data_IF_610102910982
#
_entry.id   IF_610102910982
#
_cell.length_a   1.000
_cell.length_b   1.000
_cell.length_c   1.000
_cell.angle_alpha   90.00
_cell.angle_beta   90.00
_cell.angle_gamma   90.00
#
_symmetry.space_group_name_H-M   'P 1'
#
loop_
_entity.id
_entity.type
_entity.pdbx_description
1 polymer ?
#
# COMPACT_ATOMS: atom_id res chain seq x y z
N UNK A 1 12.56 33.52 -68.75
CA UNK A 1 12.91 33.46 -67.04
C UNK A 1 12.19 32.39 -66.53
N UNK A 2 12.69 31.51 -65.94
CA UNK A 2 12.22 30.04 -65.44
C UNK A 2 11.31 30.32 -64.66
N UNK A 3 9.76 29.72 -64.45
CA UNK A 3 8.76 29.44 -63.50
C UNK A 3 9.30 28.33 -62.34
N UNK A 4 9.55 28.90 -60.71
CA UNK A 4 9.41 28.02 -59.70
C UNK A 4 9.10 27.65 -58.46
N UNK A 5 7.95 27.00 -58.89
CA UNK A 5 6.96 26.25 -57.90
C UNK A 5 7.85 25.83 -56.62
N UNK A 6 7.56 26.16 -55.56
CA UNK A 6 7.84 25.30 -54.42
C UNK A 6 6.37 24.89 -54.09
N UNK A 7 6.86 23.46 -53.98
CA UNK A 7 5.91 22.43 -53.21
C UNK A 7 5.88 22.39 -51.66
N UNK A 8 5.57 22.92 -51.10
CA UNK A 8 5.40 22.43 -49.44
C UNK A 8 4.75 20.89 -49.00
N UNK A 9 5.44 20.33 -49.11
CA UNK A 9 4.89 19.19 -48.63
C UNK A 9 5.05 18.85 -47.18
N UNK A 10 3.53 19.38 -46.77
CA UNK A 10 3.64 18.92 -45.32
C UNK A 10 2.94 17.81 -45.04
N UNK A 11 3.88 16.79 -44.16
CA UNK A 11 3.94 15.48 -43.88
C UNK A 11 3.09 15.46 -42.58
N UNK A 12 1.47 15.53 -42.99
CA UNK A 12 1.05 15.08 -41.83
C UNK A 12 0.94 13.55 -41.42
N UNK A 13 1.98 13.23 -40.67
CA UNK A 13 2.11 11.74 -40.12
C UNK A 13 1.03 11.77 -39.05
N UNK A 14 -0.32 11.71 -39.34
CA UNK A 14 -1.08 10.77 -38.63
C UNK A 14 -0.39 9.82 -37.82
N UNK A 15 -0.32 9.26 -36.77
CA UNK A 15 -0.24 8.01 -36.27
C UNK A 15 -1.05 6.91 -36.55
N UNK A 16 -0.84 6.24 -36.93
CA UNK A 16 -1.92 5.26 -37.25
C UNK A 16 -2.20 4.33 -36.08
N UNK A 17 -3.30 4.28 -36.34
CA UNK A 17 -4.46 3.37 -35.13
C UNK A 17 -3.99 2.12 -34.45
N UNK A 18 -3.03 2.45 -33.06
CA UNK A 18 -2.65 1.27 -32.71
C UNK A 18 -3.83 -0.02 -32.30
N UNK A 19 -3.49 -1.28 -33.05
CA UNK A 19 -4.54 -2.12 -33.05
C UNK A 19 -4.53 -2.44 -31.32
N UNK A 20 -5.66 -2.43 -30.62
CA UNK A 20 -5.84 -2.79 -28.71
C UNK A 20 -5.36 -3.99 -28.91
N UNK A 21 -5.10 -5.26 -29.69
CA UNK A 21 -4.45 -6.32 -29.49
C UNK A 21 -2.96 -6.44 -29.47
N UNK A 22 -1.94 -5.67 -30.37
CA UNK A 22 -0.77 -5.00 -30.33
C UNK A 22 -0.38 -5.25 -29.48
N UNK A 23 1.27 -5.95 -29.19
CA UNK A 23 2.13 -6.11 -28.18
C UNK A 23 2.40 -4.93 -27.73
N UNK A 24 2.42 -3.61 -28.66
CA UNK A 24 2.27 -2.13 -28.18
C UNK A 24 1.55 -1.79 -27.26
N UNK A 25 0.06 -1.88 -27.23
CA UNK A 25 -1.30 -1.79 -26.58
C UNK A 25 -0.87 -2.46 -25.33
N UNK A 26 -0.40 -3.71 -25.41
CA UNK A 26 -0.62 -4.65 -24.30
C UNK A 26 0.61 -4.46 -23.20
N UNK A 27 1.95 -3.55 -23.89
CA UNK A 27 2.22 -2.94 -23.30
C UNK A 27 2.12 -1.80 -22.20
N UNK A 28 1.62 -1.09 -22.66
CA UNK A 28 1.20 0.55 -22.18
C UNK A 28 -0.14 0.06 -21.31
N UNK A 29 -0.90 -1.01 -21.13
CA UNK A 29 -1.91 -0.93 -20.22
C UNK A 29 -1.26 -1.95 -19.60
N UNK A 30 -0.46 -3.17 -19.40
CA UNK A 30 0.56 -3.83 -18.73
C UNK A 30 1.18 -2.69 -17.49
N UNK A 31 2.16 -1.79 -18.47
CA UNK A 31 2.54 -0.89 -17.28
C UNK A 31 1.46 0.30 -16.04
N UNK A 32 0.30 0.38 -16.91
CA UNK A 32 -0.97 0.89 -16.16
C UNK A 32 -1.09 0.32 -14.93
N UNK A 33 -1.40 -0.81 -15.24
CA UNK A 33 -2.03 -1.78 -13.88
C UNK A 33 -0.75 -2.30 -13.26
N UNK A 34 0.79 -2.41 -13.59
CA UNK A 34 1.88 -2.31 -12.68
C UNK A 34 2.20 -1.32 -11.65
N UNK A 35 1.91 0.25 -12.13
CA UNK A 35 1.67 1.16 -11.47
C UNK A 35 0.85 1.22 -10.40
N UNK A 36 -0.47 0.96 -11.01
CA UNK A 36 -1.84 1.29 -10.15
C UNK A 36 -1.59 -0.01 -8.95
N UNK A 37 -0.88 -1.37 -9.08
CA UNK A 37 -0.61 -1.89 -7.96
C UNK A 37 0.65 -1.63 -7.34
N UNK A 38 1.11 -1.20 -7.40
CA UNK A 38 2.62 -0.10 -6.73
C UNK A 38 2.26 1.05 -6.04
N UNK A 39 0.67 1.74 -6.51
CA UNK A 39 0.12 2.78 -5.54
C UNK A 39 -0.67 1.64 -4.75
N UNK A 40 -1.34 1.21 -4.77
CA UNK A 40 -2.25 1.07 -3.89
C UNK A 40 -1.58 -0.20 -2.70
N UNK A 41 -0.32 -0.56 -3.28
CA UNK A 41 0.54 -0.90 -2.41
C UNK A 41 1.56 -0.38 -1.17
N UNK A 42 1.82 0.95 -2.16
CA UNK A 42 2.20 2.03 -1.74
C UNK A 42 1.54 2.58 -0.74
N UNK A 43 0.20 3.19 -0.70
CA UNK A 43 -0.96 3.99 0.37
C UNK A 43 -1.21 2.83 1.39
N UNK A 44 -1.21 1.42 1.28
CA UNK A 44 -1.27 0.72 2.25
C UNK A 44 0.20 0.90 3.49
N UNK A 45 0.87 0.88 2.43
CA UNK A 45 2.61 1.11 3.81
C UNK A 45 2.46 2.56 4.24
N UNK A 46 1.86 3.19 3.67
CA UNK A 46 2.15 4.93 4.36
C UNK A 46 1.31 4.90 5.35
N UNK A 47 -0.14 4.46 5.16
CA UNK A 47 -0.58 4.13 6.23
C UNK A 47 -0.68 3.13 7.73
N UNK A 48 0.22 2.62 7.31
CA UNK A 48 1.03 1.70 8.50
C UNK A 48 1.91 1.98 9.21
N UNK A 49 2.88 2.84 8.25
CA UNK A 49 3.71 3.45 8.77
C UNK A 49 3.56 5.07 9.73
N UNK A 50 2.20 5.47 8.84
CA UNK A 50 1.51 6.72 9.90
C UNK A 50 0.98 6.40 11.36
N UNK A 51 0.42 5.03 11.22
CA UNK A 51 -0.30 4.19 12.20
C UNK A 51 1.43 3.84 13.29
N UNK A 52 2.29 3.52 12.76
CA UNK A 52 3.21 3.20 14.01
C UNK A 52 3.84 4.62 14.14
N UNK A 53 3.84 6.04 13.60
CA UNK A 53 4.93 6.78 13.94
C UNK A 53 3.74 7.52 15.34
N UNK A 54 2.19 7.25 14.88
CA UNK A 54 1.06 8.00 15.87
C UNK A 54 1.15 7.31 17.50
N UNK A 55 1.47 5.74 17.22
CA UNK A 55 1.68 5.14 17.98
C UNK A 55 2.80 5.36 18.81
N UNK A 56 3.56 5.27 18.45
CA UNK A 56 5.18 6.13 18.87
C UNK A 56 5.25 7.52 19.54
N UNK A 57 3.90 8.28 18.84
CA UNK A 57 3.66 9.68 19.69
C UNK A 57 2.89 8.92 21.12
N UNK A 58 1.79 8.57 20.83
CA UNK A 58 0.88 8.32 21.54
C UNK A 58 1.70 8.14 23.31
N UNK A 59 2.68 6.74 22.88
CA UNK A 59 3.81 6.21 24.05
C UNK A 59 4.37 7.41 24.54
N UNK A 60 4.94 8.30 23.73
CA UNK A 60 5.52 9.77 24.30
C UNK A 60 4.48 9.97 25.51
N UNK A 61 3.21 11.11 25.07
CA UNK A 61 2.43 11.13 25.69
C UNK A 61 2.16 10.47 26.95
N UNK A 62 1.64 9.43 26.50
CA UNK A 62 0.92 8.57 28.07
C UNK A 62 2.77 8.49 28.73
N UNK A 63 3.94 8.54 28.86
CA UNK A 63 5.21 8.49 29.41
C UNK A 63 4.79 10.20 30.07
N UNK A 64 4.58 10.90 30.15
CA UNK A 64 4.55 12.16 30.78
C UNK A 64 3.55 12.15 31.35
N UNK A 65 2.40 11.38 31.97
CA UNK A 65 0.95 11.05 32.35
C UNK A 65 1.52 10.46 34.43
N UNK A 66 0.72 11.20 34.99
CA UNK A 66 1.10 10.61 36.20
C UNK A 66 0.85 9.28 36.75
N UNK A 67 1.96 8.55 37.22
CA UNK A 67 1.66 7.18 38.24
C UNK A 67 1.47 6.53 36.53
N UNK A 68 2.19 6.50 35.60
CA UNK A 68 2.52 5.36 34.05
C UNK A 68 3.66 5.10 34.78
N UNK A 69 3.20 3.56 34.36
CA UNK A 69 4.41 2.48 34.42
C UNK A 69 5.28 2.65 33.27
N UNK A 70 6.22 3.01 33.28
CA UNK A 70 7.64 3.76 32.28
C UNK A 70 8.31 2.14 31.58
N UNK A 71 7.77 1.11 32.84
CA UNK A 71 8.64 0.13 32.43
C UNK A 71 7.41 -1.05 31.39
N UNK A 72 6.26 -0.81 31.33
CA UNK A 72 5.16 -1.28 30.51
C UNK A 72 5.57 -0.36 29.49
N UNK A 73 5.41 1.00 29.47
CA UNK A 73 5.69 1.67 28.16
C UNK A 73 7.27 1.39 27.41
N UNK A 74 8.32 1.33 27.78
CA UNK A 74 9.31 1.03 27.62
C UNK A 74 9.53 -0.54 26.62
N UNK A 75 8.38 -1.48 26.54
CA UNK A 75 8.51 -2.23 26.52
C UNK A 75 7.31 -2.35 25.61
N UNK A 76 6.45 -1.57 25.59
CA UNK A 76 5.84 -1.19 24.13
C UNK A 76 6.16 0.12 23.21
N UNK A 77 6.93 0.73 23.47
CA UNK A 77 7.57 1.36 22.82
C UNK A 77 8.82 0.38 21.86
N UNK A 78 9.40 -0.27 22.28
CA UNK A 78 10.66 -1.58 21.85
C UNK A 78 9.81 -2.65 21.13
N UNK A 79 8.71 -2.54 21.37
CA UNK A 79 7.53 -3.95 20.48
C UNK A 79 7.32 -3.02 18.71
N UNK A 80 6.63 -2.12 19.58
CA UNK A 80 6.48 -1.08 17.91
C UNK A 80 7.48 -1.06 17.57
N UNK A 81 8.68 -0.35 17.85
CA UNK A 81 9.79 -0.16 16.98
C UNK A 81 10.49 -1.78 16.10
N UNK A 82 10.29 -2.38 16.71
CA UNK A 82 10.17 -3.72 15.53
C UNK A 82 9.36 -3.93 14.63
N UNK A 83 7.98 -3.77 14.88
CA UNK A 83 7.03 -3.82 13.98
C UNK A 83 7.74 -4.01 12.25
N UNK A 84 8.01 -2.89 12.06
CA UNK A 84 8.86 -2.95 10.52
C UNK A 84 9.58 -4.03 10.04
N UNK A 85 10.53 -4.37 11.03
CA UNK A 85 11.22 -5.37 10.48
C UNK A 85 10.50 -6.96 10.15
N UNK A 86 9.39 -7.09 10.88
CA UNK A 86 8.52 -7.95 10.78
C UNK A 86 7.31 -7.83 9.69
N UNK A 87 7.31 -7.13 9.33
CA UNK A 87 6.25 -6.02 7.90
C UNK A 87 6.17 -7.47 6.87
N UNK A 88 6.16 -8.35 6.54
CA UNK A 88 5.80 -8.91 4.90
C UNK A 88 6.06 -7.46 3.73
N UNK A 89 6.36 -7.79 2.69
CA UNK A 89 6.73 -7.35 1.89
C UNK A 89 5.36 -7.72 0.56
N UNK A 90 5.54 -6.83 -0.75
CA UNK A 90 4.63 -7.45 -1.18
C UNK A 90 4.79 -8.68 -2.00
N UNK A 91 5.82 -9.05 -2.11
CA UNK A 91 5.99 -10.91 -2.31
C UNK A 91 6.18 -11.70 -1.49
N UNK A 92 6.57 -11.37 0.13
CA UNK A 92 6.78 -12.37 0.65
C UNK A 92 5.29 -12.65 1.21
N UNK A 93 4.01 -11.66 1.24
CA UNK A 93 3.09 -11.60 1.49
C UNK A 93 2.14 -13.31 0.78
N UNK A 94 2.78 -13.97 0.05
CA UNK A 94 2.51 -15.03 -0.64
C UNK A 94 2.54 -16.27 0.41
N UNK A 95 3.01 -16.06 1.76
CA UNK A 95 3.01 -16.61 2.73
C UNK A 95 2.11 -16.23 3.78
N UNK A 96 1.08 -16.34 3.96
CA UNK A 96 -0.13 -16.06 4.85
C UNK A 96 0.41 -16.06 6.15
N UNK A 97 1.31 -17.16 6.83
CA UNK A 97 1.74 -16.88 8.27
C UNK A 97 2.49 -15.77 8.33
N UNK A 98 3.31 -14.97 7.57
CA UNK A 98 3.85 -13.88 7.89
C UNK A 98 2.72 -12.51 8.07
N UNK A 99 1.32 -12.40 6.76
CA UNK A 99 0.32 -11.89 7.50
C UNK A 99 -0.20 -11.78 8.41
N UNK A 100 -0.54 -13.09 9.11
CA UNK A 100 -1.13 -13.48 10.32
C UNK A 100 -0.24 -13.23 11.71
N UNK A 101 1.70 -13.26 11.79
CA UNK A 101 2.35 -12.91 12.76
C UNK A 101 2.55 -11.37 12.61
N UNK A 102 2.16 -10.75 11.32
CA UNK A 102 2.11 -9.00 11.34
C UNK A 102 1.22 -8.43 12.20
N UNK A 103 0.14 -8.94 11.92
CA UNK A 103 -1.51 -8.34 12.18
C UNK A 103 -1.83 -8.72 13.65
N UNK A 104 -1.27 -10.37 14.24
CA UNK A 104 -1.06 -10.35 15.69
C UNK A 104 -0.21 -9.39 16.46
N UNK A 105 0.46 -9.13 15.84
CA UNK A 105 2.01 -8.43 16.85
C UNK A 105 1.12 -6.76 16.81
N UNK A 106 0.83 -6.48 15.60
CA UNK A 106 0.21 -5.52 15.84
C UNK A 106 -1.19 -5.22 16.48
N UNK A 107 -2.00 -5.67 16.28
CA UNK A 107 -3.14 -5.53 17.49
C UNK A 107 -3.11 -6.08 18.73
N UNK A 108 -2.27 -6.87 19.30
CA UNK A 108 -1.42 -7.06 20.72
C UNK A 108 -0.78 -6.03 21.30
N UNK A 109 -0.15 -5.07 20.22
CA UNK A 109 0.94 -4.07 20.94
C UNK A 109 -0.78 -2.95 21.05
N UNK A 110 -1.34 -2.72 19.92
CA UNK A 110 -2.46 -1.22 19.90
C UNK A 110 -3.59 -1.82 21.29
N UNK A 111 -3.74 -2.81 21.67
CA UNK A 111 -4.65 -3.32 22.70
C UNK A 111 -4.26 -3.05 23.91
N UNK A 112 -2.56 -3.45 24.34
CA UNK A 112 -1.75 -2.81 25.12
C UNK A 112 -2.00 -1.42 25.72
N UNK A 113 -1.61 -0.49 24.18
CA UNK A 113 -1.40 0.32 24.07
C UNK A 113 -2.77 1.39 25.12
N UNK A 114 -3.74 1.00 24.32
CA UNK A 114 -5.05 1.84 24.52
C UNK A 114 -5.50 1.10 25.90
N UNK A 115 -5.34 0.16 26.12
CA UNK A 115 -5.25 -0.26 28.29
C UNK A 115 -4.61 0.87 28.62
N UNK A 116 -3.94 1.42 28.48
CA UNK A 116 -2.77 2.89 29.62
C UNK A 116 -3.62 4.16 28.83
N UNK A 117 -4.59 4.16 27.91
CA UNK A 117 -5.43 5.63 27.76
C UNK A 117 -6.18 5.77 28.76
N UNK A 118 -6.22 6.66 29.63
CA UNK A 118 -6.73 6.80 30.71
C UNK A 118 -8.33 7.45 30.13
N UNK A 119 -9.53 7.23 30.72
CA UNK A 119 -11.05 7.04 30.19
C UNK A 119 -11.47 9.10 30.38
N UNK A 120 -12.43 9.38 29.42
CA UNK A 120 -12.61 10.45 29.90
C UNK A 120 -13.38 10.28 31.26
N UNK A 121 -13.46 11.20 32.32
CA UNK A 121 -14.15 11.93 33.22
C UNK A 121 -15.61 12.03 33.16
N UNK A 122 -15.96 13.00 32.21
CA UNK A 122 -16.90 14.19 31.93
C UNK A 122 -16.96 13.72 30.28
N UNK A 123 -18.26 14.00 30.00
CA UNK A 123 -19.30 13.95 28.19
C UNK A 123 -18.61 15.02 27.91
N UNK A 124 -18.12 16.27 28.32
CA UNK A 124 -17.17 17.29 28.09
C UNK A 124 -16.22 17.63 27.59
N UNK A 125 -15.26 16.09 27.10
CA UNK A 125 -13.71 16.11 27.73
C UNK A 125 -13.30 17.04 26.18
N UNK A 126 -12.62 17.93 26.77
CA UNK A 126 -11.45 18.89 25.56
C UNK A 126 -10.81 17.86 24.96
N UNK A 127 -10.11 17.69 23.48
CA UNK A 127 -9.78 16.64 22.88
C UNK A 127 -8.04 16.57 23.58
N UNK A 128 -7.51 15.69 24.27
CA UNK A 128 -6.04 15.42 24.41
C UNK A 128 -5.48 15.13 23.79
N UNK A 129 -4.03 15.57 22.99
CA UNK A 129 -3.37 14.80 22.53
C UNK A 129 -3.48 13.09 22.52
N UNK A 130 -3.53 12.92 23.44
CA UNK A 130 -3.42 11.00 23.25
C UNK A 130 -4.91 10.86 23.09
N UNK A 131 -5.80 11.16 23.26
CA UNK A 131 -7.35 11.34 22.69
C UNK A 131 -7.23 11.56 20.85
N UNK A 132 -6.81 12.37 20.96
CA UNK A 132 -6.62 12.60 18.82
C UNK A 132 -6.01 11.44 18.65
N UNK A 133 -4.58 11.08 18.79
CA UNK A 133 -3.42 10.24 18.49
C UNK A 133 -4.34 8.55 18.15
N UNK A 134 -5.22 8.34 19.40
CA UNK A 134 -5.78 6.99 19.91
C UNK A 134 -7.33 7.06 18.73
N UNK A 135 -7.52 8.17 18.68
CA UNK A 135 -8.55 8.34 17.17
C UNK A 135 -7.99 8.08 15.82
N UNK A 136 -6.53 8.60 15.45
CA UNK A 136 -6.38 8.66 14.36
C UNK A 136 -5.70 7.51 14.22
N UNK A 137 -4.74 6.56 14.98
CA UNK A 137 -4.63 4.94 15.25
C UNK A 137 -5.33 4.23 14.89
N UNK A 138 -7.08 4.71 15.27
CA UNK A 138 -8.26 3.72 15.51
C UNK A 138 -9.14 4.15 13.81
N UNK A 139 -8.57 5.22 13.52
CA UNK A 139 -8.68 5.14 12.05
C UNK A 139 -8.09 4.47 10.87
N UNK A 140 -7.29 4.55 11.45
CA UNK A 140 -5.73 4.16 10.54
C UNK A 140 -6.01 2.24 10.28
N UNK A 141 -6.48 1.77 11.47
CA UNK A 141 -6.52 0.83 11.66
C UNK A 141 -8.02 -0.24 11.28
N UNK A 142 -8.80 0.29 11.28
CA UNK A 142 -10.28 0.65 10.33
C UNK A 142 -10.27 0.53 9.04
N UNK A 143 -9.12 1.39 7.96
CA UNK A 143 -8.78 1.36 7.06
C UNK A 143 -8.07 0.46 6.73
N UNK A 144 -7.65 -0.92 7.16
CA UNK A 144 -6.25 -1.63 6.66
C UNK A 144 -7.14 -2.89 5.78
N UNK A 145 -8.16 -3.06 5.70
CA UNK A 145 -9.22 -4.06 5.08
C UNK A 145 -9.27 -3.36 4.10
N UNK A 146 -10.05 -1.86 3.78
CA UNK A 146 -10.19 -1.21 2.42
C UNK A 146 -9.21 -0.94 1.67
N UNK A 147 -7.76 -0.68 2.13
CA UNK A 147 -6.11 -1.11 1.82
C UNK A 147 -6.22 -2.39 0.45
N UNK A 148 -6.01 -3.42 1.58
CA UNK A 148 -5.87 -4.94 1.50
C UNK A 148 -6.84 -5.00 0.14
N UNK A 149 -8.31 -4.49 0.37
CA UNK A 149 -9.04 -4.81 -1.15
C UNK A 149 -9.03 -4.32 -2.24
N UNK A 150 -8.55 -3.00 -2.10
CA UNK A 150 -7.85 -2.37 -3.41
C UNK A 150 -7.02 -2.88 -3.79
N UNK A 151 -5.89 -3.53 -3.09
CA UNK A 151 -4.63 -3.99 -3.65
C UNK A 151 -5.07 -5.25 -4.36
N UNK A 152 -5.64 -5.87 -3.71
CA UNK A 152 -6.34 -7.22 -4.15
C UNK A 152 -6.90 -7.47 -5.65
N UNK A 153 -7.80 -6.01 -5.88
CA UNK A 153 -8.79 -5.91 -7.06
C UNK A 153 -7.67 -5.06 -8.02
N UNK A 154 -6.83 -4.27 -7.40
CA UNK A 154 -5.43 -3.87 -8.69
C UNK A 154 -4.45 -5.25 -9.49
N UNK A 155 -4.33 -6.42 -8.36
CA UNK A 155 -3.03 -7.30 -8.47
C UNK A 155 -3.85 -8.48 -9.45
N UNK A 156 -5.34 -8.59 -8.86
CA UNK A 156 -5.77 -9.59 -10.03
C UNK A 156 -6.27 -9.12 -11.11
N UNK A 157 -6.37 -8.08 -11.67
CA UNK A 157 -6.34 -7.17 -12.88
C UNK A 157 -4.85 -7.16 -13.85
N UNK A 158 -4.42 -6.71 -12.46
CA UNK A 158 -3.11 -7.10 -12.89
C UNK A 158 -2.39 -9.09 -13.70
N UNK A 159 -2.77 -9.75 -12.63
CA UNK A 159 -2.57 -11.22 -13.14
C UNK A 159 -3.71 -11.90 -13.98
N UNK A 160 -4.48 -11.20 -14.25
CA UNK A 160 -5.51 -11.65 -15.30
C UNK A 160 -5.19 -11.11 -16.73
N UNK A 161 -4.41 -10.05 -16.57
CA UNK A 161 -3.77 -9.60 -18.18
C UNK A 161 -2.83 -10.32 -18.19
N UNK A 162 -1.94 -10.65 -17.75
CA UNK A 162 -0.89 -11.20 -17.66
C UNK A 162 -1.16 -12.68 -18.08
N UNK A 163 -2.52 -13.21 -17.53
CA UNK A 163 -2.17 -14.58 -18.24
C UNK A 163 -3.01 -14.41 -19.38
N UNK A 164 -3.73 -13.31 -19.80
CA UNK A 164 -4.56 -13.00 -21.08
C UNK A 164 -3.55 -13.14 -22.68
N UNK A 165 -2.78 -12.22 -21.96
CA UNK A 165 -1.67 -11.57 -23.07
C UNK A 165 -0.57 -11.87 -23.15
N UNK A 166 -0.14 -13.48 -22.42
CA UNK A 166 1.22 -14.30 -22.46
C UNK A 166 1.67 -14.15 -24.10
N UNK A 167 1.49 -14.28 -24.85
CA UNK A 167 1.88 -14.47 -26.19
C UNK A 167 2.57 -13.16 -26.82
N UNK A 168 1.41 -11.93 -26.69
CA UNK A 168 2.35 -10.51 -27.02
C UNK A 168 3.15 -10.32 -25.61
N UNK A 169 2.96 -10.40 -24.17
CA UNK A 169 3.74 -10.26 -23.70
C UNK A 169 5.61 -10.81 -23.60
N UNK A 170 5.40 -11.95 -24.31
CA UNK A 170 6.75 -12.90 -24.84
C UNK A 170 7.50 -12.10 -25.94
N UNK A 171 6.39 -11.50 -26.58
CA UNK A 171 6.96 -10.26 -27.93
C UNK A 171 7.74 -8.95 -27.52
N UNK A 172 7.13 -8.99 -26.23
CA UNK A 172 8.18 -7.21 -25.47
C UNK A 172 9.20 -7.58 -24.69
N UNK A 173 9.73 -8.54 -25.02
CA UNK A 173 11.47 -9.02 -24.40
C UNK A 173 11.67 -9.55 -22.88
N UNK A 174 12.42 -9.84 -22.47
CA UNK A 174 12.82 -10.62 -21.52
C UNK A 174 12.31 -10.09 -19.89
N UNK A 175 12.58 -8.69 -20.14
CA UNK A 175 11.94 -8.04 -19.07
C UNK A 175 10.66 -7.98 -18.91
N UNK A 176 9.42 -8.16 -19.60
CA UNK A 176 7.97 -8.43 -19.76
C UNK A 176 7.74 -9.77 -19.25
N UNK A 177 8.71 -10.96 -20.33
CA UNK A 177 8.52 -12.10 -20.36
C UNK A 177 8.82 -12.66 -18.86
N UNK A 178 9.17 -12.46 -17.57
CA UNK A 178 9.61 -13.15 -16.88
C UNK A 178 8.60 -12.24 -15.55
N UNK A 179 7.80 -11.31 -15.76
CA UNK A 179 6.52 -10.67 -15.18
C UNK A 179 5.60 -12.29 -14.50
N UNK A 180 5.78 -12.18 -13.45
CA UNK A 180 4.81 -13.51 -12.56
C UNK A 180 3.74 -12.75 -11.73
N UNK A 181 2.70 -13.15 -11.47
CA UNK A 181 1.35 -13.27 -10.73
C UNK A 181 2.31 -12.74 -9.37
N UNK A 182 1.45 -11.52 -9.38
CA UNK A 182 1.57 -10.89 -7.57
C UNK A 182 0.70 -11.62 -6.55
N UNK A 183 1.33 -12.12 -5.26
CA UNK A 183 0.22 -12.80 -4.35
C UNK A 183 -0.85 -11.72 -4.11
N UNK A 184 -1.95 -12.48 -3.38
CA UNK A 184 -3.53 -11.38 -2.93
C UNK A 184 -3.24 -12.07 -1.20
N UNK A 185 -3.53 -10.91 -0.50
CA UNK A 185 -4.36 -11.23 0.48
C UNK A 185 -5.57 -12.15 0.99
N UNK A 186 -6.09 -12.13 0.14
CA UNK A 186 -7.45 -13.27 0.26
C UNK A 186 -6.94 -14.35 -0.74
N UNK A 187 -6.97 -15.25 0.23
CA UNK A 187 -6.48 -17.10 0.13
C UNK A 187 -8.00 -16.88 -1.08
N UNK A 188 -7.82 -17.19 -2.60
CA UNK A 188 -8.25 -17.73 -2.95
C UNK A 188 -8.53 -19.61 -3.07
N UNK A 189 -9.32 -20.09 -1.99
CA UNK A 189 -9.48 -21.55 -2.03
C UNK A 189 -9.76 -22.38 -3.64
#
# INVERSE_FOLDING_TARGET
>A
MLALGLLMASCNRTPAPIDPASAQAVKVQLNILRDTVAARWSEMQQSDDGKQRDTKQLLRELSGLPGTDRAALARLQYANDRLPTRRYTQQTMADSGLIDAYDSAQDSLLQAVYGLVPLPTSPNVEATPVLMLTGQIQEADAELVGFRSRYDQAAMRFNNYLQLHQAEIQQLGSKYAQLQPLPLFTLHN
#
